data_IF_552965896551
#
_entry.id   IF_552965896551
#
_cell.length_a   1.000
_cell.length_b   1.000
_cell.length_c   1.000
_cell.angle_alpha   90.00
_cell.angle_beta   90.00
_cell.angle_gamma   90.00
#
_symmetry.space_group_name_H-M   'P 1'
#
loop_
_entity.id
_entity.type
_entity.pdbx_description
1 polymer ?
#
# COMPACT_ATOMS: atom_id res chain seq x y z
N UNK A 1 4.75 23.22 3.70
CA UNK A 1 6.00 22.26 3.64
C UNK A 1 5.66 20.50 3.11
N UNK A 2 6.35 20.25 1.93
CA UNK A 2 6.11 19.09 1.85
C UNK A 2 6.23 18.22 2.91
N UNK A 3 5.79 17.31 3.02
CA UNK A 3 6.65 16.63 4.45
C UNK A 3 7.39 14.89 4.36
N UNK A 4 7.64 15.27 2.98
CA UNK A 4 8.08 13.49 2.16
C UNK A 4 8.52 13.93 1.36
N UNK A 5 9.86 13.47 0.68
CA UNK A 5 10.65 13.49 -0.62
C UNK A 5 9.94 12.51 -1.65
N UNK A 6 10.00 13.03 -3.01
CA UNK A 6 9.65 12.84 -4.42
C UNK A 6 10.87 12.56 -5.08
N UNK A 7 10.73 12.07 -6.14
CA UNK A 7 11.75 11.86 -7.44
C UNK A 7 11.97 13.14 -8.26
N UNK A 8 11.98 14.39 -7.59
CA UNK A 8 12.20 15.39 -8.15
C UNK A 8 13.72 16.11 -6.94
N UNK A 9 13.47 15.61 -5.40
CA UNK A 9 14.30 16.30 -4.51
C UNK A 9 15.76 15.15 -4.58
N UNK A 10 15.70 14.81 -5.83
CA UNK A 10 17.05 13.65 -5.91
C UNK A 10 17.21 13.46 -7.00
N UNK A 11 18.97 13.14 -7.57
CA UNK A 11 19.41 12.99 -8.67
C UNK A 11 19.57 11.47 -9.26
N UNK A 12 19.02 10.88 -9.70
CA UNK A 12 19.00 9.80 -9.75
C UNK A 12 19.91 8.63 -11.47
N UNK A 13 20.75 9.91 -11.75
CA UNK A 13 21.69 9.46 -13.26
C UNK A 13 22.63 8.72 -12.32
N UNK A 14 22.64 7.45 -13.12
CA UNK A 14 23.88 6.45 -13.25
C UNK A 14 23.93 5.79 -11.39
N UNK A 15 22.64 6.02 -10.72
CA UNK A 15 22.23 6.04 -9.53
C UNK A 15 21.69 4.26 -9.20
N UNK A 16 21.86 3.02 -8.40
CA UNK A 16 20.73 1.77 -7.94
C UNK A 16 19.58 2.41 -7.18
N UNK A 17 18.23 2.05 -7.67
CA UNK A 17 17.37 2.49 -6.91
C UNK A 17 16.35 1.03 -6.24
N UNK A 18 16.40 0.91 -5.00
CA UNK A 18 15.33 0.24 -4.61
C UNK A 18 14.17 0.37 -4.65
N UNK A 19 13.15 0.07 -5.40
CA UNK A 19 12.34 0.45 -6.15
C UNK A 19 10.94 -0.60 -5.27
N UNK A 20 9.75 -0.30 -4.26
CA UNK A 20 8.88 -1.08 -3.34
C UNK A 20 7.69 -0.49 -4.70
N UNK A 21 7.54 -1.87 -4.88
CA UNK A 21 6.47 -1.78 -5.44
C UNK A 21 4.69 -2.72 -4.93
N UNK A 22 3.47 -2.71 -5.33
CA UNK A 22 2.55 -3.26 -4.72
C UNK A 22 2.32 -3.82 -6.25
N UNK A 23 2.53 -5.60 -6.46
CA UNK A 23 2.32 -6.22 -7.61
C UNK A 23 1.34 -7.48 -7.03
N UNK A 24 0.85 -7.32 -5.78
CA UNK A 24 0.05 -8.20 -5.57
C UNK A 24 -1.20 -8.08 -6.43
N UNK A 25 -1.47 -9.02 -7.46
CA UNK A 25 -1.89 -9.18 -7.76
C UNK A 25 -3.09 -9.81 -7.98
N UNK A 26 -4.48 -9.80 -8.95
CA UNK A 26 -5.27 -10.72 -8.68
C UNK A 26 -4.94 -12.28 -10.08
N UNK A 27 -4.88 -13.43 -9.43
CA UNK A 27 -4.60 -14.71 -10.20
C UNK A 27 -5.35 -15.72 -10.50
N UNK A 28 -5.51 -16.29 -11.84
CA UNK A 28 -6.59 -17.37 -11.71
C UNK A 28 -5.86 -18.59 -10.54
N UNK A 29 -7.12 -19.31 -10.32
CA UNK A 29 -6.62 -20.30 -9.36
C UNK A 29 -6.11 -21.72 -10.05
N UNK A 30 -6.36 -21.70 -11.08
CA UNK A 30 -5.98 -22.91 -11.89
C UNK A 30 -4.53 -22.81 -12.84
N UNK A 31 -4.44 -21.79 -13.61
CA UNK A 31 -3.32 -21.58 -14.12
C UNK A 31 -2.37 -20.62 -13.97
N UNK A 32 -2.36 -19.98 -12.74
CA UNK A 32 -1.75 -18.95 -11.81
C UNK A 32 -1.33 -17.84 -12.84
N UNK A 33 -2.14 -17.54 -13.61
CA UNK A 33 -2.22 -16.00 -14.90
C UNK A 33 -2.64 -15.08 -13.85
N UNK A 34 -1.97 -13.75 -14.49
CA UNK A 34 -2.39 -12.77 -13.88
C UNK A 34 -3.73 -12.21 -14.40
N UNK A 35 -4.54 -11.86 -13.67
CA UNK A 35 -6.28 -11.55 -14.36
C UNK A 35 -6.10 -10.31 -15.03
N UNK A 36 -5.45 -9.61 -14.04
CA UNK A 36 -5.27 -8.29 -13.75
C UNK A 36 -4.37 -7.45 -13.85
N UNK A 37 -3.68 -5.93 -14.62
CA UNK A 37 -2.10 -5.52 -14.41
C UNK A 37 -2.27 -3.94 -14.39
N UNK A 38 -3.36 -3.54 -13.84
CA UNK A 38 -3.94 -2.45 -13.65
C UNK A 38 -3.11 -1.92 -12.55
N UNK A 39 -2.32 -2.84 -11.42
CA UNK A 39 -1.16 -2.02 -10.10
C UNK A 39 0.13 -2.23 -10.92
N UNK A 40 0.14 -2.70 -12.00
CA UNK A 40 1.69 -1.99 -12.80
C UNK A 40 1.49 -1.15 -13.51
N UNK A 41 0.51 -1.13 -14.19
CA UNK A 41 0.18 0.11 -15.24
C UNK A 41 0.45 1.54 -14.08
N UNK A 42 -0.17 1.60 -13.17
CA UNK A 42 -0.16 2.67 -12.22
C UNK A 42 0.74 3.09 -11.87
N UNK A 43 2.37 1.82 -11.93
CA UNK A 43 3.99 2.75 -11.55
C UNK A 43 4.25 2.60 -12.68
N UNK A 44 4.16 2.30 -13.53
CA UNK A 44 4.70 2.81 -14.74
C UNK A 44 5.41 4.27 -15.12
N UNK A 45 4.62 5.36 -14.28
CA UNK A 45 4.78 6.52 -14.81
C UNK A 45 6.52 6.64 -13.84
N UNK A 46 6.50 5.65 -12.44
CA UNK A 46 7.86 5.66 -11.45
C UNK A 46 8.80 5.31 -12.40
N UNK A 47 8.44 4.41 -12.72
CA UNK A 47 9.85 2.90 -13.93
C UNK A 47 9.98 3.79 -14.61
N UNK A 48 9.29 4.49 -16.28
CA UNK A 48 9.38 5.16 -17.13
C UNK A 48 10.20 6.37 -16.80
N UNK A 49 10.40 7.63 -15.60
CA UNK A 49 10.78 8.41 -15.61
C UNK A 49 12.41 8.19 -14.52
N UNK A 50 12.69 7.18 -13.61
CA UNK A 50 13.68 6.22 -13.62
C UNK A 50 14.63 5.83 -14.41
N UNK A 51 14.24 5.41 -15.30
CA UNK A 51 14.81 4.59 -16.39
C UNK A 51 14.89 6.14 -17.51
N UNK A 52 14.56 7.18 -17.56
CA UNK A 52 14.78 8.41 -18.27
C UNK A 52 15.72 8.95 -17.43
N UNK A 53 15.93 8.76 -16.06
CA UNK A 53 17.07 9.69 -15.40
C UNK A 53 18.06 8.55 -15.14
N UNK A 54 17.94 7.60 -16.39
CA UNK A 54 19.43 6.74 -16.22
C UNK A 54 19.71 5.93 -15.12
N UNK A 55 18.48 5.76 -14.10
CA UNK A 55 18.55 4.76 -12.81
C UNK A 55 18.81 3.40 -13.17
N UNK A 56 19.62 2.22 -12.04
CA UNK A 56 19.40 1.34 -12.33
C UNK A 56 18.60 0.89 -11.03
N UNK A 57 17.55 0.00 -11.80
CA UNK A 57 16.11 0.45 -11.11
C UNK A 57 16.20 -1.42 -10.56
N UNK A 58 16.07 -1.70 -8.92
CA UNK A 58 15.52 -3.17 -8.66
C UNK A 58 14.40 -3.13 -7.91
N UNK A 59 13.27 -3.96 -8.25
CA UNK A 59 12.08 -4.06 -8.37
C UNK A 59 11.84 -4.93 -7.20
N UNK A 60 11.17 -4.28 -6.16
CA UNK A 60 11.02 -5.42 -4.76
C UNK A 60 9.36 -5.07 -4.21
N UNK A 61 8.77 -6.37 -4.56
CA UNK A 61 7.19 -6.68 -4.41
C UNK A 61 7.09 -8.22 -4.38
N UNK A 62 5.89 -7.89 -3.56
CA UNK A 62 4.91 -9.25 -3.32
C UNK A 62 3.79 -9.87 -4.00
N UNK A 63 3.64 -11.08 -3.98
CA UNK A 63 2.39 -12.06 -4.25
C UNK A 63 2.28 -12.74 -3.00
N UNK A 64 0.47 -12.46 -3.04
CA UNK A 64 0.32 -13.70 -1.80
C UNK A 64 0.47 -13.62 0.02
N UNK A 65 0.07 -14.45 0.35
CA UNK A 65 0.95 -14.73 1.60
C UNK A 65 1.56 -16.13 1.73
N UNK A 66 2.01 -16.36 2.77
CA UNK A 66 2.83 -17.62 3.04
C UNK A 66 1.97 -18.24 3.28
N UNK A 67 2.00 -19.92 2.92
CA UNK A 67 0.69 -20.65 2.53
C UNK A 67 -0.57 -20.27 2.06
N UNK A 68 -0.73 -19.32 1.23
CA UNK A 68 -1.56 -18.86 0.66
C UNK A 68 -1.62 -20.20 -0.91
N UNK A 69 -2.97 -19.82 -1.94
CA UNK A 69 -2.50 -20.74 -2.86
C UNK A 69 -2.16 -20.01 -3.87
N UNK A 70 -2.06 -18.42 -3.80
CA UNK A 70 -1.75 -17.59 -4.54
C UNK A 70 -0.07 -17.03 -4.18
N UNK A 71 0.60 -17.63 -3.26
CA UNK A 71 1.33 -17.12 -3.00
C UNK A 71 3.12 -18.16 -3.72
N UNK A 72 3.04 -17.39 -5.10
CA UNK A 72 3.53 -17.51 -6.17
C UNK A 72 5.04 -16.69 -6.10
N UNK A 73 6.50 -17.45 -6.94
CA UNK A 73 7.75 -16.48 -7.44
C UNK A 73 6.75 -15.31 -8.50
N UNK A 74 7.81 -14.36 -8.95
CA UNK A 74 7.28 -12.97 -9.37
C UNK A 74 7.92 -13.39 -10.60
N UNK A 75 8.61 -14.37 -11.56
CA UNK A 75 8.70 -14.59 -12.94
C UNK A 75 7.19 -13.88 -13.69
N UNK A 76 6.43 -14.59 -13.36
CA UNK A 76 5.38 -13.64 -14.26
C UNK A 76 4.95 -12.71 -14.22
N UNK A 77 5.18 -12.03 -13.14
CA UNK A 77 5.21 -10.25 -12.88
C UNK A 77 5.99 -9.60 -13.70
N UNK A 78 7.32 -9.61 -13.65
CA UNK A 78 8.36 -9.48 -14.36
C UNK A 78 7.75 -9.54 -15.74
N UNK A 79 7.72 -10.77 -16.62
CA UNK A 79 7.06 -10.60 -17.78
C UNK A 79 6.00 -9.96 -17.96
N UNK A 80 4.77 -9.41 -17.24
CA UNK A 80 3.77 -8.64 -17.20
C UNK A 80 4.12 -7.15 -17.90
N UNK A 81 5.53 -7.27 -16.81
CA UNK A 81 6.05 -5.84 -16.53
C UNK A 81 6.61 -5.35 -17.99
N UNK A 82 7.43 -6.10 -18.20
CA UNK A 82 8.33 -6.35 -19.58
C UNK A 82 7.34 -5.81 -20.93
N UNK A 83 6.54 -6.33 -20.97
CA UNK A 83 5.18 -6.47 -22.01
C UNK A 83 4.55 -5.11 -21.82
N UNK A 84 4.15 -4.45 -20.30
CA UNK A 84 3.79 -3.30 -20.48
C UNK A 84 4.93 -2.09 -20.56
N UNK A 85 6.35 -2.39 -20.26
CA UNK A 85 7.25 -1.37 -20.02
C UNK A 85 7.89 -1.19 -21.85
N UNK A 86 7.98 -2.28 -22.53
CA UNK A 86 8.32 -2.17 -23.92
C UNK A 86 9.76 -2.37 -23.42
N UNK A 87 10.26 -2.69 -22.74
CA UNK A 87 11.67 -2.83 -22.28
C UNK A 87 11.94 -4.34 -21.64
N UNK A 88 13.30 -4.62 -22.00
CA UNK A 88 13.60 -6.25 -20.72
C UNK A 88 13.34 -5.76 -19.22
N UNK A 89 12.69 -7.00 -18.76
CA UNK A 89 13.13 -6.96 -16.83
C UNK A 89 13.55 -8.38 -17.24
N UNK A 90 14.97 -7.81 -16.61
CA UNK A 90 15.11 -9.64 -15.99
C UNK A 90 14.46 -9.73 -14.45
N UNK A 91 14.29 -10.89 -14.25
CA UNK A 91 13.39 -11.73 -12.75
C UNK A 91 15.13 -12.79 -12.52
N UNK A 92 15.08 -12.18 -10.97
CA UNK A 92 16.28 -12.75 -10.21
C UNK A 92 15.29 -13.58 -9.28
N UNK A 93 15.43 -14.78 -9.33
CA UNK A 93 15.14 -15.78 -8.40
C UNK A 93 15.64 -15.63 -6.93
N UNK A 94 15.81 -14.87 -6.35
CA UNK A 94 16.88 -14.31 -5.19
C UNK A 94 16.28 -13.49 -4.52
N UNK A 95 15.97 -12.85 -3.58
CA UNK A 95 15.77 -11.82 -2.87
C UNK A 95 17.26 -10.79 -2.48
N UNK A 96 18.07 -11.57 -1.74
CA UNK A 96 18.87 -10.84 -0.94
C UNK A 96 20.31 -11.28 -1.23
N UNK A 97 20.31 -12.70 -1.66
CA UNK A 97 21.47 -13.55 -1.38
C UNK A 97 22.52 -13.53 -2.47
N UNK A 98 23.45 -14.33 -2.81
CA UNK A 98 24.46 -14.10 -4.10
C UNK A 98 23.86 -13.62 -5.45
N UNK A 99 22.86 -13.97 -5.85
CA UNK A 99 22.35 -14.01 -7.19
C UNK A 99 22.34 -12.89 -7.03
N UNK A 100 20.73 -12.23 -5.97
CA UNK A 100 20.62 -10.60 -6.00
C UNK A 100 21.68 -10.05 -6.20
N UNK A 101 23.10 -10.33 -5.03
CA UNK A 101 24.10 -8.80 -5.04
C UNK A 101 24.77 -9.11 -6.44
N UNK A 102 24.94 -10.08 -6.95
CA UNK A 102 25.97 -9.87 -7.80
C UNK A 102 24.65 -9.33 -9.74
N UNK A 103 23.59 -9.64 -9.33
CA UNK A 103 22.88 -9.06 -10.18
C UNK A 103 22.94 -7.43 -10.33
N UNK A 104 22.58 -7.05 -8.90
CA UNK A 104 22.32 -5.80 -8.87
C UNK A 104 23.95 -5.06 -8.99
N UNK A 105 24.92 -6.17 -9.22
CA UNK A 105 26.47 -5.61 -9.29
C UNK A 105 26.70 -5.10 -10.85
N UNK A 106 26.41 -5.87 -11.74
CA UNK A 106 26.03 -5.77 -12.95
C UNK A 106 25.31 -5.00 -14.04
N UNK A 107 24.63 -4.60 -13.03
CA UNK A 107 23.48 -3.25 -13.78
C UNK A 107 23.59 -2.40 -14.20
N UNK A 108 23.52 -2.14 -15.83
CA UNK A 108 24.14 -1.07 -16.39
C UNK A 108 22.78 0.09 -16.19
N UNK A 109 23.26 1.73 -16.65
CA UNK A 109 22.00 2.50 -15.97
C UNK A 109 20.70 2.46 -17.51
N UNK A 110 19.60 2.64 -17.11
CA UNK A 110 18.41 2.23 -17.49
C UNK A 110 17.96 1.13 -17.22
N UNK A 111 18.76 0.23 -16.54
CA UNK A 111 18.46 -1.26 -16.60
C UNK A 111 17.03 -1.58 -15.50
N UNK A 112 16.33 -3.00 -15.98
CA UNK A 112 15.59 -3.35 -15.05
C UNK A 112 15.43 -4.44 -14.22
N UNK A 113 15.92 -5.02 -13.02
CA UNK A 113 15.54 -6.18 -12.55
C UNK A 113 14.96 -6.56 -11.78
N UNK A 114 13.86 -7.35 -11.15
CA UNK A 114 12.82 -7.38 -10.35
C UNK A 114 13.49 -8.70 -9.62
N UNK A 115 13.47 -8.72 -8.67
CA UNK A 115 14.05 -9.41 -7.24
C UNK A 115 12.75 -10.94 -6.88
N UNK A 116 13.07 -11.44 -6.55
CA UNK A 116 11.98 -12.82 -5.83
C UNK A 116 10.93 -12.03 -4.72
N UNK A 117 9.65 -12.54 -4.59
CA UNK A 117 8.94 -12.13 -3.78
C UNK A 117 9.30 -11.98 -2.14
N UNK A 118 9.31 -10.65 -1.83
CA UNK A 118 9.75 -10.54 -0.27
C UNK A 118 8.94 -11.29 0.45
N UNK A 119 8.17 -11.67 0.58
CA UNK A 119 7.23 -12.73 1.51
C UNK A 119 7.83 -14.07 1.39
N UNK A 120 9.02 -14.01 0.85
CA UNK A 120 9.91 -15.54 1.18
C UNK A 120 10.61 -15.24 2.19
N UNK A 121 11.06 -14.24 2.43
CA UNK A 121 11.71 -13.31 3.85
C UNK A 121 11.15 -14.08 5.05
N UNK A 122 11.26 -14.42 6.00
CA UNK A 122 10.34 -14.80 7.17
C UNK A 122 10.17 -13.69 8.06
N UNK A 123 11.12 -12.85 7.77
CA UNK A 123 11.01 -11.39 8.57
C UNK A 123 10.49 -10.04 8.11
N UNK A 124 10.07 -10.83 6.88
CA UNK A 124 9.23 -9.32 5.91
C UNK A 124 8.37 -8.90 7.04
N UNK A 125 7.08 -9.99 7.30
CA UNK A 125 6.17 -9.39 7.80
C UNK A 125 6.07 -9.10 9.62
N UNK A 126 7.27 -9.32 10.26
CA UNK A 126 7.06 -8.90 11.67
C UNK A 126 7.09 -6.94 12.03
N UNK A 127 6.28 -7.37 13.50
CA UNK A 127 5.93 -5.61 13.41
C UNK A 127 7.19 -5.13 14.04
N UNK A 128 8.32 -4.76 13.49
CA UNK A 128 8.90 -3.87 14.13
C UNK A 128 9.21 -2.61 13.61
N UNK A 129 10.15 -1.49 13.99
CA UNK A 129 10.50 0.03 13.64
C UNK A 129 11.22 -0.42 12.52
N UNK A 130 11.59 1.00 11.83
CA UNK A 130 11.98 0.60 10.80
C UNK A 130 13.77 0.88 10.95
N UNK A 131 14.28 1.42 12.00
CA UNK A 131 15.72 0.66 12.46
C UNK A 131 15.81 -0.49 13.04
N UNK A 132 14.60 -1.16 13.70
CA UNK A 132 15.13 -2.81 13.69
C UNK A 132 14.71 -3.60 12.59
N UNK A 133 14.44 -3.36 11.25
CA UNK A 133 13.98 -4.16 10.66
C UNK A 133 14.94 -3.06 9.45
N UNK A 134 15.95 -2.66 9.08
CA UNK A 134 17.45 -1.99 9.13
C UNK A 134 18.22 -2.60 9.61
N UNK A 135 18.25 -4.10 10.66
CA UNK A 135 19.06 -4.77 11.03
C UNK A 135 19.33 -6.13 10.37
N UNK A 136 18.07 -6.43 9.68
CA UNK A 136 17.46 -7.78 9.71
C UNK A 136 18.81 -8.09 7.86
N UNK A 137 18.92 -8.87 7.84
CA UNK A 137 19.48 -9.69 6.46
C UNK A 137 18.87 -8.95 4.83
N UNK A 138 17.79 -9.09 4.87
CA UNK A 138 17.57 -8.53 3.50
C UNK A 138 17.70 -7.19 3.63
N UNK A 139 17.73 -5.74 4.81
CA UNK A 139 18.12 -5.05 4.27
C UNK A 139 19.90 -4.84 4.45
N UNK A 140 20.35 -5.59 5.42
CA UNK A 140 21.60 -5.69 5.56
C UNK A 140 22.28 -5.86 4.07
N UNK A 141 22.05 -7.09 3.49
CA UNK A 141 22.64 -7.04 2.22
C UNK A 141 22.12 -6.23 0.97
N UNK A 142 21.21 -5.45 0.95
CA UNK A 142 20.73 -5.05 -0.31
C UNK A 142 21.38 -3.46 0.14
N UNK A 143 20.95 -2.64 1.33
CA UNK A 143 21.02 -1.57 1.26
C UNK A 143 22.67 -1.31 0.58
N UNK A 144 23.54 -1.50 1.13
CA UNK A 144 25.12 -1.64 0.72
C UNK A 144 25.23 -1.21 -1.05
N UNK A 145 24.05 -1.69 -1.42
CA UNK A 145 24.19 -1.78 -3.65
C UNK A 145 23.66 -1.06 -4.28
N UNK A 146 22.33 -0.14 -3.36
CA UNK A 146 21.96 0.80 -3.18
C UNK A 146 22.28 2.30 -3.40
N UNK A 147 21.78 3.66 -3.69
CA UNK A 147 21.70 4.93 -3.41
C UNK A 147 20.58 5.47 -2.67
N UNK A 148 19.73 5.32 -3.29
CA UNK A 148 18.22 5.25 -3.12
C UNK A 148 16.76 3.92 -2.44
N UNK A 149 16.20 4.44 -2.13
CA UNK A 149 15.03 3.80 -1.88
C UNK A 149 13.75 4.49 -2.52
N UNK A 150 12.82 3.58 -2.97
CA UNK A 150 11.60 4.65 -3.58
C UNK A 150 10.54 3.83 -3.14
N UNK A 151 9.62 4.11 -2.72
CA UNK A 151 8.07 3.09 -2.17
C UNK A 151 6.98 3.86 -2.86
N UNK A 152 6.75 3.06 -3.69
CA UNK A 152 5.44 3.53 -4.56
C UNK A 152 4.52 2.34 -4.11
N UNK A 153 4.65 1.94 -3.31
CA UNK A 153 3.20 0.99 -2.83
C UNK A 153 2.27 1.30 -2.01
N UNK A 154 1.66 2.20 -2.47
CA UNK A 154 0.63 2.91 -1.89
C UNK A 154 -0.62 2.09 -0.66
N UNK A 155 -0.94 1.00 -1.63
CA UNK A 155 -2.05 0.32 -1.14
C UNK A 155 -1.48 -0.93 0.18
N UNK A 156 0.04 -0.60 0.16
CA UNK A 156 0.52 -1.63 1.16
C UNK A 156 1.32 -0.05 2.61
N UNK A 157 1.45 0.66 2.15
CA UNK A 157 2.14 2.24 2.95
C UNK A 157 1.61 2.21 4.25
N UNK A 158 0.33 1.52 4.36
CA UNK A 158 0.32 1.50 6.29
C UNK A 158 1.03 0.22 7.20
N UNK A 159 1.48 -0.13 6.16
CA UNK A 159 1.82 -1.59 7.18
C UNK A 159 3.39 -1.50 7.51
N UNK A 160 3.74 -1.99 8.78
CA UNK A 160 5.04 -1.89 9.00
C UNK A 160 6.00 -3.26 8.82
N UNK A 161 6.05 -3.76 7.55
CA UNK A 161 6.86 -4.83 6.75
C UNK A 161 8.38 -4.25 6.51
N UNK A 162 9.14 -5.35 6.48
CA UNK A 162 10.73 -5.12 6.23
C UNK A 162 10.67 -4.25 5.07
N UNK A 163 10.48 -4.65 3.65
CA UNK A 163 10.68 -4.02 2.75
C UNK A 163 10.44 -2.66 2.64
N UNK A 164 9.24 -2.43 3.11
CA UNK A 164 8.47 -1.15 3.16
C UNK A 164 9.24 0.12 4.26
N UNK A 165 9.51 -0.60 5.71
CA UNK A 165 10.21 0.86 5.98
C UNK A 165 11.39 0.82 6.35
N UNK A 166 11.89 -0.85 6.34
CA UNK A 166 13.65 -1.21 7.15
C UNK A 166 14.34 -0.07 6.01
N UNK A 167 14.33 0.24 5.00
CA UNK A 167 15.26 0.75 3.93
C UNK A 167 15.45 1.98 3.90
N UNK A 168 14.14 2.81 4.79
CA UNK A 168 14.25 4.36 5.14
C UNK A 168 14.96 4.97 6.28
N UNK A 169 15.33 3.96 6.91
CA UNK A 169 16.37 4.44 8.28
C UNK A 169 17.67 4.05 7.34
N UNK A 170 18.52 3.39 6.24
CA UNK A 170 19.20 3.24 6.21
C UNK A 170 19.88 4.15 4.55
N UNK A 171 18.51 4.48 3.95
CA UNK A 171 18.67 5.34 2.27
C UNK A 171 18.37 6.68 2.53
N UNK A 172 18.46 7.28 2.07
CA UNK A 172 17.98 8.55 0.90
C UNK A 172 16.45 7.82 0.78
N UNK A 173 15.47 8.34 1.25
CA UNK A 173 14.10 8.06 0.44
C UNK A 173 13.24 9.00 -0.08
N UNK A 174 12.72 8.58 -1.24
CA UNK A 174 11.34 9.30 -1.62
C UNK A 174 9.86 8.31 -2.46
N UNK A 175 9.28 9.21 -2.10
CA UNK A 175 7.79 8.44 -2.01
C UNK A 175 7.92 8.32 -4.25
N UNK A 176 7.39 7.32 -4.89
CA UNK A 176 6.83 7.21 -6.41
C UNK A 176 6.06 7.95 -6.97
N UNK A 177 5.71 8.54 -8.24
CA UNK A 177 4.91 8.82 -8.71
C UNK A 177 3.37 8.39 -8.35
N UNK A 178 3.46 7.29 -8.15
CA UNK A 178 1.90 6.58 -7.79
C UNK A 178 1.38 7.19 -6.32
N UNK A 179 2.64 7.27 -5.48
CA UNK A 179 2.54 7.23 -3.52
C UNK A 179 2.43 8.81 -3.72
N UNK A 180 3.40 9.41 -4.38
CA UNK A 180 2.57 10.83 -4.38
C UNK A 180 1.49 11.39 -4.54
N UNK A 181 1.28 10.79 -5.59
CA UNK A 181 0.25 11.22 -6.24
C UNK A 181 -1.26 11.11 -5.16
N UNK A 182 -1.30 9.63 -4.77
CA UNK A 182 -2.15 9.04 -3.21
C UNK A 182 -2.02 10.16 -2.17
N UNK A 183 -0.55 10.69 -1.93
CA UNK A 183 -0.51 11.15 -0.97
C UNK A 183 -1.21 12.76 -0.60
N UNK A 184 -1.20 13.12 -2.20
CA UNK A 184 -1.33 14.52 -2.16
C UNK A 184 -2.65 14.93 -2.69
N UNK A 185 -3.21 13.38 -2.99
CA UNK A 185 -5.24 13.58 -3.59
C UNK A 185 -5.30 13.83 -1.88
N UNK A 186 -4.93 12.73 -0.83
CA UNK A 186 -5.67 12.34 0.27
C UNK A 186 -5.00 13.73 1.26
N UNK A 187 -4.37 14.51 0.96
CA UNK A 187 -3.53 15.53 2.20
C UNK A 187 -4.75 16.77 1.71
N UNK A 188 -4.86 16.82 0.12
CA UNK A 188 -5.89 17.76 -0.13
C UNK A 188 -7.42 17.76 0.77
N UNK A 189 -7.59 16.48 0.69
CA UNK A 189 -9.23 16.30 1.10
C UNK A 189 -9.25 16.35 2.46
N UNK A 190 -8.59 15.75 3.25
CA UNK A 190 -8.26 15.99 4.80
C UNK A 190 -8.30 17.49 5.02
N UNK A 191 -6.98 17.67 4.78
CA UNK A 191 -6.84 19.45 4.93
C UNK A 191 -7.63 20.68 4.34
N UNK A 192 -8.15 20.52 3.88
CA UNK A 192 -9.12 21.72 2.87
C UNK A 192 -9.94 21.23 1.77
N UNK A 193 -10.68 20.10 2.02
CA UNK A 193 -11.66 19.58 1.30
C UNK A 193 -12.89 20.86 0.49
N UNK A 194 -12.98 20.30 -0.98
CA UNK A 194 -13.78 21.41 -1.79
C UNK A 194 -14.83 20.95 -0.85
N UNK A 195 -15.67 22.16 -0.69
CA UNK A 195 -17.38 22.05 -0.65
C UNK A 195 -18.38 22.43 -1.42
N UNK A 196 -19.37 21.30 -0.95
CA UNK A 196 -19.52 20.62 0.01
C UNK A 196 -18.84 19.17 0.10
N UNK A 197 -18.23 18.79 0.76
CA UNK A 197 -17.65 17.43 1.08
C UNK A 197 -18.56 16.47 1.43
N UNK A 198 -18.59 15.29 0.92
CA UNK A 198 -19.80 14.03 0.94
C UNK A 198 -18.81 13.11 1.08
N UNK A 199 -18.84 12.10 2.51
CA UNK A 199 -18.11 10.78 2.59
C UNK A 199 -19.07 9.98 2.21
N UNK A 200 -18.79 8.83 1.14
CA UNK A 200 -19.80 7.47 1.82
C UNK A 200 -19.00 6.85 2.20
N UNK A 201 -19.42 5.87 3.13
CA UNK A 201 -18.86 4.66 4.17
C UNK A 201 -19.96 3.31 3.99
N UNK A 202 -18.95 1.95 3.40
CA UNK A 202 -19.60 0.88 3.51
C UNK A 202 -18.93 -0.42 3.71
N UNK A 203 -19.11 -1.58 3.13
CA UNK A 203 -18.58 -2.69 3.64
C UNK A 203 -18.72 -3.52 4.68
N UNK A 204 -17.63 -4.41 5.42
CA UNK A 204 -18.17 -5.18 6.35
C UNK A 204 -17.00 -5.11 7.15
N UNK A 205 -16.11 -4.27 7.22
CA UNK A 205 -14.99 -3.92 8.26
C UNK A 205 -15.45 -2.66 9.60
N UNK A 206 -16.30 -2.64 10.41
CA UNK A 206 -17.01 -1.56 10.94
C UNK A 206 -15.78 -0.48 11.44
N UNK A 207 -14.45 -1.21 12.60
CA UNK A 207 -14.49 -0.52 13.42
C UNK A 207 -13.01 0.47 13.08
N UNK A 208 -12.66 0.52 11.82
CA UNK A 208 -11.91 1.27 11.05
C UNK A 208 -12.83 2.78 10.62
N UNK A 209 -14.19 2.25 10.20
CA UNK A 209 -15.29 3.56 9.77
C UNK A 209 -15.56 4.23 11.26
N UNK A 210 -15.83 3.77 12.20
CA UNK A 210 -16.07 4.50 13.33
C UNK A 210 -15.07 5.98 13.32
N UNK A 211 -13.95 5.19 13.57
CA UNK A 211 -13.11 6.10 14.08
C UNK A 211 -12.84 7.44 12.77
N UNK A 212 -13.01 6.76 11.86
CA UNK A 212 -12.78 7.91 10.60
C UNK A 212 -13.73 8.86 10.36
N UNK A 213 -15.01 8.76 11.18
CA UNK A 213 -16.43 9.11 11.14
C UNK A 213 -16.07 10.15 11.85
N UNK A 214 -15.64 9.72 13.25
CA UNK A 214 -14.94 10.29 14.17
C UNK A 214 -14.24 11.95 13.83
N UNK A 215 -13.16 11.51 13.24
CA UNK A 215 -12.12 12.09 12.98
C UNK A 215 -12.28 13.01 12.15
N UNK A 216 -13.25 13.08 10.73
CA UNK A 216 -14.07 13.98 9.82
C UNK A 216 -14.84 14.77 10.27
N UNK A 217 -15.60 14.33 11.61
CA UNK A 217 -16.82 15.13 12.26
C UNK A 217 -15.95 16.28 12.98
N UNK A 218 -15.26 15.74 13.97
CA UNK A 218 -14.35 16.52 14.54
C UNK A 218 -13.73 17.56 14.06
N UNK A 219 -13.00 17.19 12.54
CA UNK A 219 -11.98 18.12 11.75
C UNK A 219 -12.87 19.26 10.82
N UNK A 220 -14.27 18.37 11.10
CA UNK A 220 -15.15 19.59 10.29
C UNK A 220 -14.97 19.76 9.11
N UNK A 221 -13.99 18.04 8.42
CA UNK A 221 -13.26 18.01 7.07
C UNK A 221 -14.89 17.39 6.41
N UNK A 222 -15.96 16.70 6.96
CA UNK A 222 -17.26 16.01 6.01
C UNK A 222 -18.14 17.21 6.67
N UNK A 223 -19.07 17.27 5.29
CA UNK A 223 -20.13 18.71 5.38
C UNK A 223 -21.70 17.22 5.46
N UNK A 224 -21.46 16.42 4.78
CA UNK A 224 -22.27 15.22 4.91
C UNK A 224 -21.52 13.81 4.79
N UNK A 225 -22.48 12.69 5.89
CA UNK A 225 -21.91 11.28 5.96
C UNK A 225 -22.88 11.04 5.45
N UNK A 226 -22.97 9.69 4.53
CA UNK A 226 -24.05 8.86 4.26
C UNK A 226 -22.76 7.20 4.19
N UNK A 227 -23.97 6.64 5.44
CA UNK A 227 -23.39 5.21 6.01
C UNK A 227 -24.50 4.16 4.79
N UNK A 228 -23.61 3.04 4.09
CA UNK A 228 -24.34 1.76 3.14
C UNK A 228 -23.95 0.24 4.18
N UNK A 229 -24.77 -0.65 3.66
CA UNK A 229 -24.10 -1.67 4.16
C UNK A 229 -23.90 -1.87 5.97
N UNK A 230 -23.06 -2.70 6.30
CA UNK A 230 -22.46 -2.70 7.85
C UNK A 230 -22.69 -1.72 8.74
N UNK A 231 -22.16 -0.63 8.28
CA UNK A 231 -21.92 0.71 9.07
C UNK A 231 -23.36 1.61 8.73
N UNK A 232 -23.78 1.06 7.73
CA UNK A 232 -25.54 1.89 8.02
C UNK A 232 -26.70 1.10 9.02
N UNK A 233 -26.16 -0.49 8.99
CA UNK A 233 -26.95 -1.45 10.16
C UNK A 233 -26.61 -1.01 11.57
N UNK A 234 -25.57 -0.65 11.63
CA UNK A 234 -25.17 -0.54 13.07
C UNK A 234 -25.40 0.75 13.83
N UNK A 235 -25.66 1.57 12.93
CA UNK A 235 -25.99 3.23 13.53
C UNK A 235 -27.62 3.21 13.26
N UNK A 236 -28.30 2.51 12.44
CA UNK A 236 -29.70 2.42 12.95
C UNK A 236 -30.19 1.34 14.16
N UNK A 237 -29.50 0.24 14.27
CA UNK A 237 -29.70 -0.37 14.96
C UNK A 237 -29.49 0.57 16.72
N UNK A 238 -28.32 0.93 16.83
CA UNK A 238 -28.09 2.20 17.86
C UNK A 238 -29.31 3.61 18.16
N UNK A 239 -30.05 4.06 17.04
CA UNK A 239 -30.90 4.72 17.27
C UNK A 239 -31.93 3.84 17.32
N UNK A 240 -32.44 2.44 17.71
CA UNK A 240 -33.39 1.64 18.15
C UNK A 240 -34.00 1.01 17.27
N UNK A 241 -33.82 1.32 15.98
CA UNK A 241 -34.46 0.30 14.84
C UNK A 241 -34.47 -1.09 14.76
N UNK A 242 -35.28 -1.53 14.80
CA UNK A 242 -35.93 -3.10 14.69
C UNK A 242 -34.96 -3.25 13.08
N UNK A 243 -34.04 -4.20 13.17
CA UNK A 243 -33.55 -4.67 11.39
C UNK A 243 -33.82 -5.73 11.28
N UNK A 244 -34.41 -6.77 11.97
CA UNK A 244 -34.65 -7.98 12.10
C UNK A 244 -33.91 -8.98 12.67
N UNK A 245 -34.15 -10.16 12.30
CA UNK A 245 -32.77 -11.20 13.46
C UNK A 245 -31.91 -11.41 12.58
N UNK A 246 -31.62 -11.96 11.06
CA UNK A 246 -31.08 -11.58 10.15
C UNK A 246 -29.88 -10.95 10.24
N UNK A 247 -30.40 -8.97 10.15
CA UNK A 247 -29.32 -8.46 10.12
C UNK A 247 -28.93 -8.05 11.39
N UNK A 248 -29.17 -8.44 12.81
CA UNK A 248 -28.73 -7.97 14.24
C UNK A 248 -27.98 -9.53 13.82
N UNK A 249 -28.29 -11.05 13.63
CA UNK A 249 -26.93 -11.78 14.39
C UNK A 249 -25.61 -11.66 13.05
N UNK A 250 -26.15 -10.81 12.13
CA UNK A 250 -24.71 -10.49 11.09
C UNK A 250 -24.02 -9.27 12.13
N UNK A 251 -24.73 -8.24 12.52
CA UNK A 251 -23.85 -7.43 13.20
C UNK A 251 -23.28 -7.55 14.81
N UNK A 252 -23.53 -8.75 15.04
CA UNK A 252 -23.20 -9.93 15.94
C UNK A 252 -21.93 -10.54 15.55
N UNK A 253 -22.30 -10.98 15.12
CA UNK A 253 -20.94 -11.67 13.85
C UNK A 253 -19.71 -10.90 13.47
N UNK A 254 -19.85 -9.99 13.25
CA UNK A 254 -19.08 -9.08 12.55
C UNK A 254 -18.34 -8.09 13.90
N UNK A 255 -18.98 -8.33 15.19
CA UNK A 255 -18.80 -7.63 16.02
C UNK A 255 -18.70 -5.95 16.32
N UNK A 256 -19.74 -5.89 15.85
CA UNK A 256 -20.46 -4.50 15.89
C UNK A 256 -20.91 -3.86 17.03
N UNK A 257 -21.11 -4.92 18.37
CA UNK A 257 -21.79 -4.63 19.54
C UNK A 257 -20.56 -4.04 20.46
N UNK A 258 -19.48 -4.15 20.25
CA UNK A 258 -18.72 -3.85 21.17
C UNK A 258 -18.72 -2.24 20.88
N UNK A 259 -18.96 -0.94 19.65
CA UNK A 259 -19.02 -0.07 19.35
C UNK A 259 -19.96 0.87 19.48
N UNK A 260 -21.18 0.23 20.40
CA UNK A 260 -22.18 0.78 20.22
C UNK A 260 -22.62 2.07 21.22
N UNK A 261 -21.68 2.07 21.97
CA UNK A 261 -21.59 3.11 22.91
C UNK A 261 -20.75 4.31 22.30
N UNK A 262 -20.06 3.99 21.40
CA UNK A 262 -19.24 4.86 20.93
C UNK A 262 -20.18 5.60 19.70
N UNK A 263 -21.18 4.18 18.84
CA UNK A 263 -21.89 4.72 17.89
C UNK A 263 -22.76 5.85 18.75
N UNK A 264 -23.68 5.72 19.35
CA UNK A 264 -24.59 6.32 20.61
C UNK A 264 -23.72 7.76 20.87
N UNK A 265 -22.50 7.89 21.58
CA UNK A 265 -21.86 8.87 21.33
C UNK A 265 -21.67 10.03 20.03
N UNK A 266 -20.85 9.51 19.54
CA UNK A 266 -21.37 10.23 17.97
C UNK A 266 -22.10 10.47 17.58
N UNK A 267 -23.98 10.06 17.69
CA UNK A 267 -25.15 10.35 17.06
C UNK A 267 -25.57 11.35 18.15
N UNK A 268 -25.48 10.86 19.32
CA UNK A 268 -25.47 12.93 20.68
C UNK A 268 -24.84 13.75 20.29
N UNK A 269 -23.48 13.82 19.57
CA UNK A 269 -23.05 14.70 19.69
C UNK A 269 -23.07 15.79 18.29
N UNK A 270 -23.18 14.74 17.08
CA UNK A 270 -23.87 14.96 15.55
C UNK A 270 -25.01 15.35 14.95
N UNK A 271 -26.12 14.45 16.09
CA UNK A 271 -27.49 14.47 15.72
C UNK A 271 -28.19 15.85 14.98
N UNK A 272 -27.35 16.71 15.46
CA UNK A 272 -28.03 18.15 15.00
C UNK A 272 -28.09 18.33 13.19
N UNK A 273 -27.02 18.05 12.67
CA UNK A 273 -26.59 17.85 11.84
C UNK A 273 -26.80 16.50 10.73
N UNK A 274 -27.23 15.83 11.02
CA UNK A 274 -27.77 15.12 10.58
C UNK A 274 -29.23 15.06 10.07
N UNK A 275 -29.50 14.52 9.07
CA UNK A 275 -30.67 14.08 7.47
C UNK A 275 -30.97 15.11 6.92
#
# INVERSE_FOLDING_TARGET
>A
MKEYNTLDDFDFENKTVLLRVDFNMPLDKNTLEILDTTRIEKVLPTIKELIEKNAKIVILAHQGRQGSWDFINLEKHAKALEKLLGKPVRFVDDIYGEKAQNAIKEMQPGQVIMLENVRKFDGETEKKTAEEHAQTELVQNLYPLADFYVNDAFAAAHRKQCSLIGFTAVLPSAAGRLLEKELTTLSKIVANPEKPSVFLFGGAKFSDVIVTIERLLENRTADKIILTGLPANAFLKAEGINLGDKNEEMLAKEGTLENYDEIKKLLRKYKKNSW
#
